data_IF_585691679254
#
_entry.id   IF_585691679254
#
_cell.length_a   1.000
_cell.length_b   1.000
_cell.length_c   1.000
_cell.angle_alpha   90.00
_cell.angle_beta   90.00
_cell.angle_gamma   90.00
#
_symmetry.space_group_name_H-M   'P 1'
#
loop_
_entity.id
_entity.type
_entity.pdbx_description
1 polymer ?
#
# COMPACT_ATOMS: atom_id res chain seq x y z
N UNK A 1 -6.65 16.69 4.27
CA UNK A 1 -7.36 17.15 2.89
C UNK A 1 -5.99 16.71 1.78
N UNK A 2 -5.04 16.64 2.29
CA UNK A 2 -4.10 15.41 1.93
C UNK A 2 -3.99 13.95 2.07
N UNK A 3 -4.44 13.46 3.53
CA UNK A 3 -4.53 12.25 3.35
C UNK A 3 -5.47 11.67 2.32
N UNK A 4 -6.41 11.58 2.27
CA UNK A 4 -7.45 11.64 1.10
C UNK A 4 -6.91 10.85 -0.23
N UNK A 5 -6.20 11.78 -0.93
CA UNK A 5 -5.81 11.91 -2.03
C UNK A 5 -4.76 10.65 -2.18
N UNK A 6 -4.20 10.43 -0.93
CA UNK A 6 -2.49 9.34 -1.05
C UNK A 6 -3.62 8.24 -0.65
N UNK A 7 -4.37 8.16 0.00
CA UNK A 7 -5.54 6.84 0.04
C UNK A 7 -6.16 6.73 -1.19
N UNK A 8 -6.24 7.35 -2.22
CA UNK A 8 -6.92 7.07 -3.63
C UNK A 8 -5.75 6.79 -4.04
N UNK A 9 -4.81 7.07 -4.13
CA UNK A 9 -3.64 7.02 -5.12
C UNK A 9 -2.94 5.57 -4.38
N UNK A 10 -2.95 5.29 -3.22
CA UNK A 10 -2.56 3.75 -2.59
C UNK A 10 -3.88 2.50 -3.02
N UNK A 11 -4.93 3.16 -2.90
CA UNK A 11 -6.21 1.97 -2.99
C UNK A 11 -5.67 1.79 -5.14
N UNK A 12 -5.40 2.71 -5.86
CA UNK A 12 -5.43 3.18 -7.39
C UNK A 12 -4.27 1.80 -7.55
N UNK A 13 -2.89 1.70 -6.56
CA UNK A 13 -1.82 1.85 -7.03
C UNK A 13 -2.11 -0.35 -6.64
N UNK A 14 -2.22 -0.23 -5.44
CA UNK A 14 -2.63 -1.79 -5.08
C UNK A 14 -3.57 -2.72 -6.12
N UNK A 15 -4.35 -1.68 -6.48
CA UNK A 15 -5.54 -2.71 -7.82
C UNK A 15 -4.53 -2.90 -9.14
N UNK A 16 -3.31 -2.30 -9.42
CA UNK A 16 -2.60 -2.53 -10.50
C UNK A 16 -1.70 -3.48 -10.12
N UNK A 17 -0.78 -3.05 -8.98
CA UNK A 17 0.13 -4.28 -8.44
C UNK A 17 -0.08 -5.36 -7.55
N UNK A 18 -1.31 -5.47 -6.92
CA UNK A 18 -1.37 -6.48 -6.06
C UNK A 18 -2.21 -7.93 -6.55
N UNK A 19 -2.17 -8.92 -6.24
CA UNK A 19 -2.91 -10.28 -7.67
C UNK A 19 -4.43 -10.26 -7.12
N UNK A 20 -4.37 -9.82 -5.17
CA UNK A 20 -5.69 -9.47 -4.70
C UNK A 20 -5.67 -7.92 -3.77
N UNK A 21 -6.16 -7.08 -4.18
CA UNK A 21 -6.53 -5.57 -3.59
C UNK A 21 -6.72 -5.91 -2.19
N UNK A 22 -7.42 -6.73 -1.69
CA UNK A 22 -7.45 -6.96 -0.30
C UNK A 22 -6.45 -7.42 0.52
N UNK A 23 -5.73 -7.93 0.18
CA UNK A 23 -4.26 -9.09 0.55
C UNK A 23 -2.87 -8.52 0.32
N UNK A 24 -2.72 -6.78 0.58
CA UNK A 24 -1.33 -6.39 0.10
C UNK A 24 -0.54 -7.17 0.06
N UNK A 25 0.56 -7.37 -0.62
CA UNK A 25 1.50 -7.96 -0.95
C UNK A 25 2.83 -7.19 -0.70
N UNK A 26 2.61 -5.73 -1.80
CA UNK A 26 3.58 -4.97 -2.00
C UNK A 26 3.87 -3.69 -1.30
N UNK A 27 2.31 -3.08 -1.17
CA UNK A 27 2.23 -1.88 -0.31
C UNK A 27 1.10 -2.10 0.23
N UNK A 28 2.22 -1.88 1.84
CA UNK A 28 1.64 -2.62 3.29
C UNK A 28 0.57 -1.04 4.00
N UNK A 29 0.11 -1.01 4.53
CA UNK A 29 -0.33 -0.13 5.80
C UNK A 29 0.25 -0.34 7.18
N UNK A 30 0.85 0.83 7.55
CA UNK A 30 1.26 0.73 8.87
C UNK A 30 0.47 1.80 9.58
N UNK A 31 -0.28 1.37 10.38
CA UNK A 31 -1.42 1.98 11.16
C UNK A 31 -0.55 3.33 12.08
N UNK A 32 -1.58 4.04 11.71
CA UNK A 32 -1.03 5.36 12.41
C UNK A 32 0.27 6.29 11.79
N UNK A 33 1.14 5.48 10.95
CA UNK A 33 2.08 5.86 10.49
C UNK A 33 1.32 6.50 8.72
N UNK A 34 1.26 5.58 7.99
CA UNK A 34 1.01 5.57 6.55
C UNK A 34 1.34 4.51 6.08
N UNK A 35 1.93 4.73 4.84
CA UNK A 35 1.98 3.08 4.20
C UNK A 35 3.65 2.99 3.89
N UNK A 36 4.02 1.72 3.69
CA UNK A 36 5.53 1.21 3.17
C UNK A 36 5.25 -0.23 1.41
N UNK A 37 6.43 0.36 0.80
CA UNK A 37 6.67 -0.89 0.22
C UNK A 37 7.44 -2.42 1.08
N UNK A 38 6.81 -3.39 0.72
CA UNK A 38 7.18 -4.72 1.50
C UNK A 38 8.87 -4.88 1.20
N UNK A 39 9.57 -4.71 2.01
CA UNK A 39 11.30 -5.28 1.22
C UNK A 39 11.11 -6.40 0.49
N UNK A 40 11.71 -6.40 0.00
CA UNK A 40 12.25 -7.80 -0.63
C UNK A 40 13.95 -8.70 0.03
N UNK A 41 13.01 -9.62 1.13
CA UNK A 41 14.00 -9.99 2.17
C UNK A 41 15.02 -9.31 2.95
N UNK A 42 14.73 -9.20 4.43
CA UNK A 42 15.64 -8.89 5.25
C UNK A 42 16.48 -10.63 4.82
N UNK A 43 17.69 -10.80 4.47
CA UNK A 43 18.64 -11.66 3.91
C UNK A 43 19.20 -12.46 5.64
#
# INVERSE_FOLDING_TARGET
>A
GFDRSIDAHVKNLRRKLEPEPGEPRYVLTVFGVGYKFAEEEAW
#
